data_IF_601846746173
#
_entry.id   IF_601846746173
#
_cell.length_a   1.000
_cell.length_b   1.000
_cell.length_c   1.000
_cell.angle_alpha   90.00
_cell.angle_beta   90.00
_cell.angle_gamma   90.00
#
_symmetry.space_group_name_H-M   'P 1'
#
loop_
_entity.id
_entity.type
_entity.pdbx_description
1 polymer ?
#
# COMPACT_ATOMS: atom_id res chain seq x y z
N UNK A 1 6.79 -11.19 21.31
CA UNK A 1 5.92 -11.69 22.61
C UNK A 1 5.02 -11.89 21.90
N UNK A 2 4.70 -13.64 22.47
CA UNK A 2 3.62 -14.60 22.64
C UNK A 2 2.27 -14.18 23.20
N UNK A 3 1.56 -13.74 22.53
CA UNK A 3 0.29 -13.14 23.60
C UNK A 3 -1.15 -14.52 23.24
N UNK A 4 -1.58 -15.10 24.09
CA UNK A 4 -2.19 -16.40 23.82
C UNK A 4 -3.61 -15.95 24.61
N UNK A 5 -4.81 -15.69 22.75
CA UNK A 5 -5.98 -15.57 23.06
C UNK A 5 -6.74 -16.19 23.48
N UNK A 6 -7.93 -16.43 24.09
CA UNK A 6 -8.95 -17.58 24.81
C UNK A 6 -10.51 -17.05 24.22
N UNK A 7 -10.37 -17.86 23.23
CA UNK A 7 -12.67 -17.11 22.70
C UNK A 7 -13.02 -18.55 23.60
N UNK A 8 -13.97 -17.83 24.14
CA UNK A 8 -14.73 -18.92 25.14
C UNK A 8 -15.99 -19.18 24.49
N UNK A 9 -16.40 -20.57 24.14
CA UNK A 9 -18.17 -21.15 23.67
C UNK A 9 -19.03 -21.23 24.74
N UNK A 10 -19.51 -21.86 24.59
CA UNK A 10 -20.94 -22.62 25.70
C UNK A 10 -20.40 -23.50 26.61
N UNK A 11 -20.94 -22.51 28.30
CA UNK A 11 -20.45 -23.46 28.89
C UNK A 11 -20.13 -24.65 29.20
N UNK A 12 -21.56 -25.38 28.76
CA UNK A 12 -22.21 -26.70 28.35
C UNK A 12 -21.13 -27.87 27.39
N UNK A 13 -20.72 -27.11 26.65
CA UNK A 13 -19.49 -27.93 25.89
C UNK A 13 -18.26 -26.85 25.36
N UNK A 14 -17.57 -26.42 26.17
CA UNK A 14 -16.30 -25.81 25.85
C UNK A 14 -15.24 -25.97 25.27
N UNK A 15 -15.62 -25.65 23.55
CA UNK A 15 -14.52 -26.00 23.00
C UNK A 15 -13.29 -24.61 23.12
N UNK A 16 -11.89 -25.39 23.35
CA UNK A 16 -10.71 -24.28 23.62
C UNK A 16 -9.90 -24.71 22.36
N UNK A 17 -10.04 -23.21 21.44
CA UNK A 17 -8.75 -23.02 20.68
C UNK A 17 -7.60 -22.07 20.80
N UNK A 18 -6.51 -22.31 20.34
CA UNK A 18 -5.17 -21.65 20.52
C UNK A 18 -4.43 -21.62 18.94
N UNK A 19 -4.49 -20.73 18.54
CA UNK A 19 -3.32 -20.27 17.87
C UNK A 19 -2.12 -19.29 17.82
N UNK A 20 -1.47 -19.35 16.99
CA UNK A 20 -0.64 -17.88 16.91
C UNK A 20 -0.97 -17.07 15.97
N UNK A 21 -0.61 -16.06 16.78
CA UNK A 21 -0.94 -14.83 15.93
C UNK A 21 0.03 -14.05 15.38
N UNK A 22 0.35 -13.37 14.22
CA UNK A 22 1.41 -11.96 14.42
C UNK A 22 0.86 -11.16 14.74
N UNK A 23 1.32 -10.02 15.10
CA UNK A 23 1.32 -8.67 15.34
C UNK A 23 2.37 -7.81 14.99
N UNK A 24 1.81 -6.75 14.47
CA UNK A 24 2.91 -5.49 13.96
C UNK A 24 2.61 -4.65 15.24
N UNK A 25 4.06 -4.54 16.11
CA UNK A 25 3.88 -4.03 17.05
C UNK A 25 4.34 -2.39 16.89
N UNK A 26 3.29 -1.36 16.49
CA UNK A 26 4.26 0.44 16.86
C UNK A 26 4.81 0.55 18.02
N UNK A 27 6.13 1.27 17.60
CA UNK A 27 6.47 1.89 18.66
C UNK A 27 5.88 3.15 19.33
N UNK A 28 6.16 3.02 20.03
CA UNK A 28 5.72 4.80 21.10
C UNK A 28 6.60 5.89 20.94
N UNK A 29 6.13 6.98 20.30
CA UNK A 29 7.09 8.18 20.07
C UNK A 29 6.35 8.95 20.43
N UNK A 30 6.97 9.48 21.82
CA UNK A 30 6.77 10.27 22.78
C UNK A 30 7.17 12.08 22.31
N UNK A 31 7.98 11.92 21.65
CA UNK A 31 8.17 13.51 21.29
C UNK A 31 7.48 14.59 20.32
N UNK A 32 6.36 15.41 20.96
CA UNK A 32 5.56 16.14 19.56
C UNK A 32 5.95 17.87 19.89
N UNK A 33 7.15 18.03 20.50
CA UNK A 33 7.16 18.94 20.89
C UNK A 33 7.91 20.29 19.81
N UNK A 34 8.16 19.97 18.69
CA UNK A 34 8.00 20.53 16.98
C UNK A 34 6.80 20.85 16.19
N UNK A 35 6.97 22.37 16.19
CA UNK A 35 5.67 22.27 14.66
C UNK A 35 6.12 21.90 13.29
N UNK A 36 5.32 20.95 12.86
CA UNK A 36 5.28 20.15 12.33
C UNK A 36 5.20 21.19 10.52
N UNK A 37 3.81 21.92 10.76
CA UNK A 37 3.55 22.77 9.76
C UNK A 37 5.07 24.02 9.14
N UNK A 38 6.11 24.53 10.25
CA UNK A 38 6.48 25.81 10.05
C UNK A 38 7.76 24.66 10.20
N UNK A 39 8.52 24.18 9.47
CA UNK A 39 10.37 23.99 9.01
C UNK A 39 10.66 24.65 7.97
N UNK A 40 11.29 25.58 8.00
CA UNK A 40 12.15 26.14 7.12
C UNK A 40 13.55 25.98 6.83
N UNK A 41 14.01 25.08 7.44
CA UNK A 41 15.12 23.87 7.18
C UNK A 41 14.67 23.00 6.20
N UNK A 42 13.56 22.52 6.22
CA UNK A 42 13.21 20.91 5.98
C UNK A 42 14.10 20.01 6.28
N UNK A 43 14.47 19.73 7.15
CA UNK A 43 14.94 19.02 8.33
C UNK A 43 14.29 17.59 8.61
N UNK A 44 14.31 16.61 8.89
CA UNK A 44 13.67 15.49 9.33
C UNK A 44 13.66 15.78 10.82
N UNK A 45 11.99 16.17 11.48
CA UNK A 45 12.13 16.82 12.86
C UNK A 45 12.21 15.30 13.68
N UNK A 46 12.03 15.63 14.60
CA UNK A 46 12.63 14.82 15.85
C UNK A 46 12.12 13.31 16.14
N UNK A 47 10.69 13.13 15.82
CA UNK A 47 9.91 12.00 15.97
C UNK A 47 9.53 11.70 14.25
N UNK A 48 10.02 12.20 13.20
CA UNK A 48 9.84 12.01 11.93
C UNK A 48 10.02 9.94 11.46
N UNK A 49 10.93 9.67 12.22
CA UNK A 49 11.40 7.85 11.17
C UNK A 49 10.05 7.12 12.33
N UNK A 50 10.02 7.77 13.84
CA UNK A 50 9.66 6.69 14.48
C UNK A 50 7.75 6.98 13.87
N UNK A 51 7.21 7.79 13.93
CA UNK A 51 6.23 7.93 13.11
C UNK A 51 5.95 7.66 11.60
N UNK A 52 6.78 7.55 11.10
CA UNK A 52 6.80 6.85 9.58
C UNK A 52 6.57 5.08 10.29
N UNK A 53 7.29 4.26 11.04
CA UNK A 53 7.03 3.34 11.49
C UNK A 53 6.30 2.65 12.18
N UNK A 54 5.49 3.84 13.32
CA UNK A 54 4.33 3.97 13.92
C UNK A 54 2.64 3.37 12.69
N UNK A 55 2.91 4.26 11.72
CA UNK A 55 2.10 4.45 11.16
C UNK A 55 1.97 3.49 10.03
N UNK A 56 3.30 2.53 9.49
CA UNK A 56 3.24 1.23 8.96
C UNK A 56 2.61 0.37 9.60
N UNK A 57 3.19 0.16 11.12
CA UNK A 57 2.80 -0.88 11.57
C UNK A 57 0.65 -0.65 12.04
N UNK A 58 0.26 0.22 11.86
CA UNK A 58 -1.15 0.50 12.37
C UNK A 58 -1.37 0.10 10.40
N UNK A 59 -0.77 0.32 9.56
CA UNK A 59 -1.65 0.22 7.93
C UNK A 59 -1.62 -1.51 7.87
N UNK A 60 -0.56 -2.21 8.22
CA UNK A 60 -0.03 -3.45 7.78
C UNK A 60 -1.35 -3.97 8.08
N UNK A 61 -1.80 -4.72 7.01
CA UNK A 61 -3.17 -5.50 7.18
C UNK A 61 -3.01 -6.93 7.20
N UNK A 62 -1.73 -7.76 6.91
CA UNK A 62 -0.86 -8.73 7.41
C UNK A 62 0.17 -8.79 8.26
N UNK A 63 0.45 -8.93 9.25
CA UNK A 63 2.12 -8.93 9.77
C UNK A 63 2.80 -10.03 9.44
N UNK A 64 2.60 -10.84 8.89
CA UNK A 64 3.38 -12.26 8.73
C UNK A 64 3.60 -12.11 7.21
N UNK A 65 3.39 -10.92 6.68
CA UNK A 65 4.19 -10.51 5.20
C UNK A 65 5.35 -9.46 5.43
N UNK A 66 5.58 -9.01 7.05
CA UNK A 66 6.91 -8.59 7.18
C UNK A 66 7.94 -9.68 7.77
N UNK A 67 7.82 -10.88 7.71
CA UNK A 67 8.74 -12.20 8.16
C UNK A 67 8.85 -12.53 6.63
N UNK A 68 7.97 -12.63 5.77
CA UNK A 68 8.30 -13.39 4.15
C UNK A 68 7.44 -12.50 3.45
N UNK A 69 7.44 -13.01 1.74
CA UNK A 69 6.86 -12.99 1.13
C UNK A 69 5.66 -13.92 1.29
N UNK A 70 4.32 -13.81 0.75
CA UNK A 70 3.51 -14.16 0.58
C UNK A 70 3.41 -15.63 -0.47
N UNK A 71 2.73 -17.14 -0.38
CA UNK A 71 3.16 -17.61 -1.52
C UNK A 71 2.41 -17.31 -3.00
N UNK A 72 3.36 -17.14 -4.03
CA UNK A 72 2.98 -16.79 -5.01
C UNK A 72 1.87 -17.49 -5.76
N UNK A 73 0.98 -16.18 -6.18
CA UNK A 73 -0.53 -17.39 -6.78
C UNK A 73 0.18 -17.21 -8.18
N UNK A 74 -0.44 -17.94 -9.48
CA UNK A 74 -0.64 -17.92 -10.81
C UNK A 74 -0.83 -16.28 -10.92
N UNK A 75 0.38 -15.89 -11.80
CA UNK A 75 -0.15 -14.83 -12.31
C UNK A 75 -1.15 -14.44 -13.41
N UNK A 76 -1.69 -13.35 -13.28
CA UNK A 76 -2.94 -13.04 -14.62
C UNK A 76 -2.72 -13.07 -15.24
N UNK A 77 -3.02 -13.92 -16.70
CA UNK A 77 -2.68 -13.95 -17.74
C UNK A 77 -2.77 -13.22 -19.12
N UNK A 78 -4.32 -12.93 -18.72
CA UNK A 78 -5.42 -12.01 -19.87
C UNK A 78 -4.98 -11.07 -20.28
N UNK A 79 -4.49 -9.99 -20.28
CA UNK A 79 -3.95 -9.31 -20.97
C UNK A 79 -2.59 -9.30 -21.75
N UNK A 80 -1.68 -10.05 -21.30
CA UNK A 80 -0.55 -11.14 -21.22
C UNK A 80 -0.57 -11.65 -23.15
N UNK A 81 -1.59 -12.60 -22.53
CA UNK A 81 -2.25 -13.68 -23.59
C UNK A 81 -2.67 -12.50 -24.74
N UNK A 82 -3.64 -11.65 -25.00
CA UNK A 82 -3.89 -10.90 -25.68
C UNK A 82 -2.94 -10.13 -26.41
N UNK A 83 -2.20 -9.42 -25.60
CA UNK A 83 -1.08 -8.33 -26.23
C UNK A 83 -0.05 -9.09 -26.93
N UNK A 84 0.03 -10.69 -26.75
CA UNK A 84 1.12 -11.81 -27.10
C UNK A 84 0.54 -12.17 -28.55
N UNK A 85 -0.55 -12.32 -28.46
CA UNK A 85 -1.47 -12.50 -29.67
C UNK A 85 -1.51 -11.61 -30.95
N UNK A 86 -1.56 -10.29 -30.14
CA UNK A 86 -1.27 -9.30 -31.19
C UNK A 86 -0.05 -9.21 -31.59
N UNK A 87 1.26 -9.31 -30.91
CA UNK A 87 2.75 -9.28 -31.04
C UNK A 87 2.80 -10.10 -32.42
N UNK A 88 2.69 -11.82 -32.39
CA UNK A 88 3.04 -12.74 -32.71
C UNK A 88 1.90 -12.22 -34.45
N UNK A 89 1.11 -11.45 -34.19
CA UNK A 89 -0.10 -11.21 -35.42
C UNK A 89 0.73 -10.28 -36.29
N UNK A 90 1.86 -9.19 -35.60
CA UNK A 90 2.54 -7.82 -36.19
C UNK A 90 0.86 -6.72 -35.84
N UNK A 91 0.08 -7.13 -35.24
CA UNK A 91 -0.55 -6.09 -34.90
C UNK A 91 -0.77 -5.07 -33.91
N UNK A 92 -1.18 -3.70 -33.70
CA UNK A 92 -1.03 -3.00 -32.27
C UNK A 92 -1.29 -3.83 -30.84
N UNK A 93 -0.77 -3.86 -30.74
CA UNK A 93 -0.68 -4.14 -29.00
C UNK A 93 -1.46 -3.11 -27.94
N UNK A 94 -1.17 -1.76 -28.77
CA UNK A 94 -2.15 -0.32 -27.97
C UNK A 94 -3.25 -0.63 -27.82
N UNK A 95 -4.14 -0.17 -26.98
CA UNK A 95 -5.77 -0.30 -26.78
C UNK A 95 -6.17 0.66 -28.43
N UNK A 96 -7.21 0.76 -28.69
CA UNK A 96 -8.17 1.32 -29.58
C UNK A 96 -8.24 2.69 -29.10
N UNK A 97 -7.29 3.68 -29.12
CA UNK A 97 -7.89 5.08 -29.13
C UNK A 97 -9.05 5.75 -29.34
N UNK A 98 -9.68 6.58 -28.64
CA UNK A 98 -11.16 7.50 -29.17
C UNK A 98 -10.18 8.58 -30.09
N UNK A 99 -11.08 9.21 -30.68
CA UNK A 99 -10.24 10.50 -31.59
C UNK A 99 -10.29 11.59 -30.47
N UNK A 100 -11.05 11.55 -29.89
CA UNK A 100 -11.32 12.43 -28.75
C UNK A 100 -10.21 12.53 -27.66
N UNK A 101 -9.24 11.30 -27.81
CA UNK A 101 -7.95 11.06 -26.45
C UNK A 101 -6.65 12.10 -27.17
N UNK A 102 -7.07 13.11 -28.42
CA UNK A 102 -5.65 13.67 -28.66
C UNK A 102 -6.26 15.25 -28.22
N UNK A 103 -5.24 15.17 -27.43
CA UNK A 103 -5.17 16.94 -27.04
C UNK A 103 -4.09 17.50 -28.13
N UNK A 104 -5.03 18.21 -28.36
CA UNK A 104 -4.49 19.68 -29.41
C UNK A 104 -3.37 20.56 -28.63
N UNK A 105 -2.05 20.31 -28.99
CA UNK A 105 -1.22 21.47 -27.99
C UNK A 105 -1.63 22.77 -27.54
N UNK A 106 -2.46 23.61 -29.39
CA UNK A 106 -3.11 24.80 -28.82
C UNK A 106 -4.13 24.67 -27.67
N UNK A 107 -4.67 23.70 -27.35
CA UNK A 107 -5.97 23.62 -26.32
C UNK A 107 -5.35 23.45 -24.81
N UNK A 108 -4.40 23.21 -24.63
CA UNK A 108 -3.16 23.78 -23.44
C UNK A 108 -3.05 25.18 -22.84
N UNK A 109 -3.77 25.41 -22.53
CA UNK A 109 -3.61 26.46 -21.86
C UNK A 109 -2.38 27.06 -20.77
N UNK A 110 -1.37 27.49 -21.34
CA UNK A 110 -0.08 27.89 -20.13
C UNK A 110 -0.80 28.09 -18.78
N UNK A 111 -0.79 27.38 -17.94
CA UNK A 111 -0.95 27.92 -16.62
C UNK A 111 0.42 28.59 -16.07
N UNK A 112 0.20 29.84 -15.85
CA UNK A 112 2.01 30.44 -16.00
C UNK A 112 2.19 31.85 -16.74
N UNK A 113 1.25 33.20 -16.49
CA UNK A 113 1.25 34.04 -16.80
C UNK A 113 0.42 35.43 -16.27
N UNK A 114 1.16 35.40 -14.94
CA UNK A 114 0.47 36.36 -13.91
C UNK A 114 0.31 36.50 -12.61
N UNK A 115 1.56 36.35 -11.73
CA UNK A 115 1.70 37.10 -10.38
C UNK A 115 2.75 37.19 -10.22
#
# INVERSE_FOLDING_TARGET
MKRARIVSGDPSAPLRISYLQYVAAPPDCPDWSENISRDPQNMPWTNMDCATQRNLAEMVANPEDLIGPRGETPRPGERRDVVWGKYVKGEPTISKRDKAEHANASEISPIGGGQ
#
